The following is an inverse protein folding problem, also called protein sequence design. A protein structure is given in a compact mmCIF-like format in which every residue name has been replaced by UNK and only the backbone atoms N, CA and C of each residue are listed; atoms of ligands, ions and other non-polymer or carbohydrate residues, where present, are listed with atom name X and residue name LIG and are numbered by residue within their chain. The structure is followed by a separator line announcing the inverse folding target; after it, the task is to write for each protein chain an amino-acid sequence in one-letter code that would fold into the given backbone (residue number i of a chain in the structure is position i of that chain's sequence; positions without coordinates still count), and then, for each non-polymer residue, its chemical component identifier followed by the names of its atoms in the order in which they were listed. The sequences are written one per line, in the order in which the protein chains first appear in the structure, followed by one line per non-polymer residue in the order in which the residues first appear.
data_IF_363468285600
#
_entry.id   IF_363468285600
#
_cell.length_a   1.000
_cell.length_b   1.000
_cell.length_c   1.000
_cell.angle_alpha   90.00
_cell.angle_beta   90.00
_cell.angle_gamma   90.00
#
_symmetry.space_group_name_H-M   'P 1'
#
loop_
_entity.id
_entity.type
_entity.pdbx_description
1 polymer ?
#
# COMPACT_ATOMS: atom_id res chain seq x y z
N UNK A 1 -16.99 2.76 -0.40
CA UNK A 1 -16.03 4.09 -0.09
C UNK A 1 -15.05 4.03 -1.11
N UNK A 2 -14.12 5.19 -1.32
CA UNK A 2 -13.32 5.27 -2.00
C UNK A 2 -12.01 5.37 -1.74
N UNK A 3 -10.42 5.16 -3.11
CA UNK A 3 -9.54 5.83 -2.67
C UNK A 3 -9.50 6.73 -3.74
N UNK A 4 -8.82 8.33 -3.69
CA UNK A 4 -8.36 9.49 -4.37
C UNK A 4 -6.92 9.56 -3.78
N UNK A 5 -6.33 9.96 -5.02
CA UNK A 5 -4.99 10.06 -5.07
C UNK A 5 -4.98 11.70 -5.69
N UNK A 6 -4.32 12.66 -5.38
CA UNK A 6 -4.04 14.17 -5.07
C UNK A 6 -2.50 14.22 -5.97
N UNK A 7 -2.77 15.35 -6.68
CA UNK A 7 -1.23 15.61 -7.05
C UNK A 7 -1.11 16.95 -7.62
N UNK A 8 -0.40 17.76 -7.10
CA UNK A 8 0.18 19.22 -8.35
C UNK A 8 1.13 18.73 -9.71
N UNK A 9 0.93 18.88 -10.84
CA UNK A 9 1.83 19.12 -11.72
C UNK A 9 1.88 20.92 -12.14
N UNK A 10 3.36 21.13 -12.14
CA UNK A 10 3.73 22.54 -12.47
C UNK A 10 2.32 23.67 -11.81
N UNK A 11 1.89 23.09 -10.60
CA UNK A 11 1.40 24.23 -9.76
C UNK A 11 -0.33 24.02 -9.82
N UNK A 12 -0.87 23.42 -11.01
CA UNK A 12 -2.32 22.72 -10.54
C UNK A 12 -2.48 21.64 -10.23
N UNK A 13 -3.43 21.46 -9.91
CA UNK A 13 -4.11 19.95 -8.90
C UNK A 13 -4.90 19.20 -9.80
N UNK A 14 -4.15 17.83 -9.63
CA UNK A 14 -5.27 17.01 -10.30
C UNK A 14 -5.72 15.79 -9.39
N UNK A 15 -6.56 14.75 -9.29
CA UNK A 15 -7.04 14.13 -9.04
C UNK A 15 -7.34 12.62 -9.50
N UNK A 16 -7.27 11.06 -9.18
CA UNK A 16 -7.39 10.18 -9.82
C UNK A 16 -8.71 9.31 -8.77
N UNK A 17 -9.90 8.98 -9.10
CA UNK A 17 -9.84 7.98 -8.03
C UNK A 17 -10.27 6.64 -8.24
N UNK A 18 -10.04 5.61 -7.21
CA UNK A 18 -10.07 4.53 -7.66
C UNK A 18 -11.39 3.56 -6.68
N UNK A 19 -11.68 2.81 -7.00
CA UNK A 19 -12.70 1.53 -5.89
C UNK A 19 -12.11 1.05 -5.04
N UNK A 20 -13.17 0.59 -3.67
CA UNK A 20 -11.93 -0.06 -3.21
C UNK A 20 -11.11 -1.41 -2.77
N UNK A 21 -11.47 -2.14 -3.83
CA UNK A 21 -10.55 -3.08 -4.38
C UNK A 21 -9.32 -2.51 -4.83
N UNK A 22 -9.06 -1.77 -5.40
CA UNK A 22 -7.75 -1.25 -6.15
C UNK A 22 -6.58 -0.48 -5.32
N UNK A 23 -6.36 -0.20 -4.06
CA UNK A 23 -5.73 -0.12 -3.44
C UNK A 23 -4.33 -0.33 -3.91
N UNK A 24 -4.00 -1.48 -4.76
CA UNK A 24 -2.24 -1.33 -5.12
C UNK A 24 -2.26 -0.87 -6.60
N UNK A 25 -3.44 -0.59 -7.33
CA UNK A 25 -3.52 0.30 -8.27
C UNK A 25 -3.32 1.71 -7.90
N UNK A 26 -4.05 2.01 -6.86
CA UNK A 26 -3.76 3.43 -6.45
C UNK A 26 -2.56 3.89 -6.24
N UNK A 27 -1.79 2.75 -5.19
CA UNK A 27 -0.34 3.31 -4.65
C UNK A 27 0.67 3.00 -5.88
N UNK A 28 0.73 2.18 -6.81
CA UNK A 28 1.25 2.06 -7.98
C UNK A 28 1.14 3.34 -8.80
N UNK A 29 -0.19 3.58 -9.03
CA UNK A 29 -0.55 4.76 -9.85
C UNK A 29 0.32 5.89 -8.69
N UNK A 30 0.33 6.55 -7.51
CA UNK A 30 0.83 7.28 -6.85
C UNK A 30 2.51 7.13 -6.87
N UNK A 31 3.11 6.60 -7.02
CA UNK A 31 4.58 5.83 -7.57
C UNK A 31 4.75 6.23 -8.78
N UNK A 32 3.92 5.95 -9.65
CA UNK A 32 4.39 6.40 -11.16
C UNK A 32 4.51 8.28 -11.22
N UNK A 33 3.34 8.65 -10.66
CA UNK A 33 3.02 10.18 -10.39
C UNK A 33 4.29 11.04 -9.81
N UNK A 34 4.72 10.20 -8.71
CA UNK A 34 6.51 10.91 -7.96
C UNK A 34 7.46 10.44 -8.66
N UNK A 35 7.34 9.76 -9.51
CA UNK A 35 8.81 9.44 -10.89
C UNK A 35 8.38 10.75 -11.99
N UNK A 36 7.79 10.60 -12.55
CA UNK A 36 7.07 11.53 -13.55
C UNK A 36 7.98 12.74 -13.43
N UNK A 37 8.86 12.79 -14.41
CA UNK A 37 9.65 14.06 -15.24
C UNK A 37 9.32 14.50 -16.32
N UNK A 38 9.39 15.75 -15.92
CA UNK A 38 9.72 16.86 -17.05
C UNK A 38 10.64 16.93 -18.59
N UNK A 39 10.43 17.45 -19.53
CA UNK A 39 11.36 17.26 -20.75
C UNK A 39 12.81 17.86 -20.22
N UNK A 40 12.90 18.18 -18.79
CA UNK A 40 14.08 18.73 -18.28
C UNK A 40 14.64 18.09 -17.42
N UNK A 41 13.70 16.70 -17.55
CA UNK A 41 14.25 15.33 -16.44
C UNK A 41 14.07 16.16 -14.58
N UNK A 42 13.14 16.98 -14.49
CA UNK A 42 13.17 17.29 -13.04
C UNK A 42 11.77 16.86 -12.80
N UNK A 43 11.49 16.90 -11.40
CA UNK A 43 10.42 16.27 -10.90
C UNK A 43 9.06 16.88 -11.50
N UNK A 44 8.00 16.32 -12.35
CA UNK A 44 7.12 17.05 -13.02
C UNK A 44 5.70 17.41 -11.93
N UNK A 45 5.79 16.50 -11.14
CA UNK A 45 4.52 16.10 -10.10
C UNK A 45 5.24 16.46 -8.46
N UNK A 46 4.50 17.28 -7.90
CA UNK A 46 4.72 17.46 -6.46
C UNK A 46 3.44 17.24 -5.64
N UNK A 47 3.51 16.98 -4.27
CA UNK A 47 2.52 16.84 -3.19
C UNK A 47 1.98 15.50 -3.91
N UNK A 48 2.14 14.45 -3.90
CA UNK A 48 1.39 13.17 -4.10
C UNK A 48 1.03 12.78 -3.30
N UNK A 49 -0.58 12.58 -2.85
CA UNK A 49 -1.10 12.19 -1.73
C UNK A 49 -2.01 10.98 -1.93
N UNK A 50 -2.38 9.95 -1.41
CA UNK A 50 -3.27 8.90 -1.37
C UNK A 50 -4.54 9.13 -0.04
N UNK A 51 -5.32 9.67 -0.32
CA UNK A 51 -6.25 9.47 0.83
C UNK A 51 -7.24 8.02 0.38
N UNK A 52 -7.57 7.34 1.64
CA UNK A 52 -8.38 6.03 1.46
C UNK A 52 -9.53 6.01 2.69
N UNK A 53 -10.80 5.87 2.23
CA UNK A 53 -11.67 5.12 3.36
C UNK A 53 -12.30 3.84 3.37
N UNK A 54 -11.03 3.02 3.06
CA UNK A 54 -10.89 1.59 3.05
C UNK A 54 -11.88 1.44 4.40
N UNK A 55 -13.13 0.16 4.25
CA UNK A 55 -13.97 -0.51 5.27
C UNK A 55 -13.34 -1.54 5.51
N UNK A 56 -12.21 -2.13 5.45
CA UNK A 56 -11.52 -3.28 5.77
C UNK A 56 -10.06 -2.47 6.77
N UNK A 57 -10.32 -1.29 7.02
CA UNK A 57 -8.97 -0.72 8.28
C UNK A 57 -8.91 -1.57 8.99
N UNK A 58 -7.38 -2.08 9.31
CA UNK A 58 -6.77 -3.49 10.16
C UNK A 58 -6.80 -2.49 11.89
N UNK A 59 -7.34 -1.50 11.71
CA UNK A 59 -7.42 -0.49 13.31
C UNK A 59 -9.26 -0.45 13.23
N UNK A 60 -9.99 -1.75 12.93
CA UNK A 60 -11.39 -2.03 13.66
C UNK A 60 -10.75 -2.56 14.76
N UNK A 61 -11.34 -2.41 15.75
CA UNK A 61 -11.42 -3.38 17.11
C UNK A 61 -11.77 -4.69 16.57
N UNK A 62 -11.08 -5.64 17.18
CA UNK A 62 -10.88 -7.58 16.48
C UNK A 62 -9.95 -7.38 15.61
N UNK A 63 -9.58 -6.84 14.96
CA UNK A 63 -9.05 -7.32 13.86
C UNK A 63 -7.36 -8.18 14.03
N UNK A 64 -6.84 -7.81 15.33
CA UNK A 64 -5.87 -8.54 15.77
C UNK A 64 -6.32 -8.87 17.28
N UNK A 65 -7.75 -8.80 17.65
CA UNK A 65 -7.83 -9.46 18.68
C UNK A 65 -7.92 -11.50 18.79
N UNK A 66 -7.76 -12.53 17.09
CA UNK A 66 -7.21 -13.72 17.26
C UNK A 66 -6.50 -12.60 16.22
N UNK A 67 -5.01 -13.52 17.04
CA UNK A 67 -3.56 -13.73 16.09
C UNK A 67 -3.44 -15.01 15.46
N UNK A 68 -3.25 -15.50 14.07
CA UNK A 68 -2.94 -16.66 14.07
C UNK A 68 -1.55 -17.30 14.92
N UNK A 69 -2.03 -18.79 15.01
CA UNK A 69 -0.85 -19.58 16.04
C UNK A 69 0.70 -19.14 15.92
N UNK A 70 0.91 -18.62 14.82
CA UNK A 70 1.87 -18.63 14.64
C UNK A 70 2.39 -17.30 13.84
N UNK A 71 1.86 -15.87 14.06
CA UNK A 71 1.74 -14.73 14.21
C UNK A 71 3.29 -13.90 14.80
N UNK A 72 3.57 -14.42 16.55
CA UNK A 72 4.90 -14.04 16.88
C UNK A 72 6.00 -14.47 16.13
N UNK A 73 6.27 -15.72 15.40
CA UNK A 73 7.04 -15.89 14.40
C UNK A 73 7.46 -15.00 13.44
N UNK A 74 6.18 -15.12 12.70
CA UNK A 74 6.37 -14.12 11.29
C UNK A 74 6.41 -13.13 11.38
N UNK A 75 6.09 -12.32 12.68
CA UNK A 75 6.55 -11.05 13.18
C UNK A 75 7.94 -10.50 13.24
N UNK A 76 8.56 -11.39 13.47
CA UNK A 76 10.08 -11.57 14.20
C UNK A 76 10.64 -11.98 12.91
N UNK A 77 10.78 -12.61 12.01
CA UNK A 77 11.03 -13.52 11.02
C UNK A 77 10.76 -13.32 9.53
N UNK A 78 10.95 -12.92 8.56
CA UNK A 78 10.78 -13.51 7.26
C UNK A 78 10.19 -14.48 6.60
N UNK A 79 8.95 -14.88 7.08
CA UNK A 79 8.17 -16.08 6.66
C UNK A 79 7.41 -17.05 7.76
N UNK A 80 7.07 -18.04 7.26
CA UNK A 80 6.29 -18.73 8.14
C UNK A 80 7.24 -19.37 9.25
N UNK A 81 6.44 -20.04 10.21
CA UNK A 81 7.46 -21.02 10.89
C UNK A 81 8.47 -22.43 10.33
N UNK A 82 9.41 -22.68 11.02
CA UNK A 82 9.70 -24.27 10.14
C UNK A 82 8.88 -25.02 10.13
N UNK A 83 9.22 -26.02 9.00
CA UNK A 83 7.74 -27.21 9.05
C UNK A 83 8.80 -27.91 9.73
N UNK A 84 8.23 -29.61 10.41
CA UNK A 84 8.88 -30.73 11.23
C UNK A 84 10.42 -30.90 9.97
N UNK A 85 10.62 -31.08 9.12
CA UNK A 85 11.49 -30.55 8.18
C UNK A 85 13.02 -29.80 8.16
N UNK A 86 12.35 -28.68 8.94
CA UNK A 86 13.52 -27.76 9.25
C UNK A 86 13.36 -26.76 7.98
N UNK A 87 12.43 -26.80 6.78
CA UNK A 87 12.26 -25.69 5.83
C UNK A 87 11.00 -24.86 6.55
N UNK A 88 11.74 -23.31 5.89
CA UNK A 88 10.61 -22.49 6.40
C UNK A 88 9.84 -22.27 5.40
N UNK A 89 8.75 -22.36 6.00
CA UNK A 89 6.82 -21.94 5.33
C UNK A 89 7.47 -20.53 4.22
N UNK A 90 7.74 -20.97 2.66
CA UNK A 90 7.72 -19.58 2.39
C UNK A 90 6.69 -19.00 1.65
N UNK A 91 5.71 -17.77 1.72
CA UNK A 91 4.55 -17.11 1.23
C UNK A 91 4.89 -17.65 -0.58
N UNK A 92 4.20 -18.42 -0.59
CA UNK A 92 3.49 -18.68 -2.21
C UNK A 92 2.73 -17.21 -2.49
#
# INVERSE_FOLDING_TARGET
MSIVVYWLSQGRPHCETFSDDQLLAALAFSEARRKDKDAQGEALNSHVVTHSELGNCVSKPGVSDELPPDYSWTKSHRGGPPAPDGQPKTLA
#
